data_IF_022056278018
#
_entry.id   IF_022056278018
#
_cell.length_a   1.000
_cell.length_b   1.000
_cell.length_c   1.000
_cell.angle_alpha   90.00
_cell.angle_beta   90.00
_cell.angle_gamma   90.00
#
_symmetry.space_group_name_H-M   'P 1'
#
loop_
_entity.id
_entity.type
_entity.pdbx_description
1 polymer ?
#
# COMPACT_ATOMS: atom_id res chain seq x y z
N UNK A 1 -14.93 -24.77 -27.81
CA UNK A 1 -15.01 -23.71 -27.55
C UNK A 1 -13.86 -23.46 -26.63
N UNK A 2 -13.15 -22.32 -27.20
CA UNK A 2 -11.54 -22.28 -26.54
C UNK A 2 -11.73 -21.28 -25.76
N UNK A 3 -11.38 -22.00 -24.33
CA UNK A 3 -10.99 -21.28 -22.83
C UNK A 3 -9.87 -20.38 -23.12
N UNK A 4 -10.67 -18.82 -23.06
CA UNK A 4 -10.22 -17.31 -23.19
C UNK A 4 -8.84 -17.85 -21.84
N UNK A 5 -8.05 -18.47 -22.30
CA UNK A 5 -6.63 -17.88 -21.58
C UNK A 5 -6.46 -16.89 -20.92
N UNK A 6 -7.00 -16.24 -19.68
CA UNK A 6 -6.80 -15.36 -19.21
C UNK A 6 -5.17 -14.75 -19.14
N UNK A 7 -4.77 -13.72 -20.08
CA UNK A 7 -3.24 -13.03 -20.14
C UNK A 7 -3.27 -13.18 -18.30
N UNK A 8 -2.00 -13.11 -18.09
CA UNK A 8 -1.34 -13.10 -17.01
C UNK A 8 -1.15 -11.14 -16.85
N UNK A 9 -2.05 -10.57 -16.10
CA UNK A 9 -1.89 -9.08 -15.33
C UNK A 9 -0.27 -8.92 -15.38
N UNK A 10 0.01 -8.07 -16.41
CA UNK A 10 1.64 -7.64 -15.94
C UNK A 10 1.11 -6.70 -15.07
N UNK A 11 1.86 -6.84 -14.12
CA UNK A 11 2.28 -5.53 -12.78
C UNK A 11 2.71 -3.91 -13.28
N UNK A 12 3.21 -4.32 -13.93
CA UNK A 12 3.66 -2.35 -15.47
C UNK A 12 2.44 -2.24 -16.04
N UNK A 13 1.17 -3.12 -16.73
CA UNK A 13 0.51 -2.33 -17.00
C UNK A 13 -0.96 -1.79 -16.12
N UNK A 14 -0.63 -0.57 -16.58
CA UNK A 14 -1.26 0.22 -15.33
C UNK A 14 -3.03 0.05 -15.52
N UNK A 15 -3.77 0.22 -16.96
CA UNK A 15 -5.06 0.28 -16.88
C UNK A 15 -5.30 -1.63 -16.53
N UNK A 16 -4.61 -2.65 -16.90
CA UNK A 16 -5.47 -4.11 -16.37
C UNK A 16 -4.89 -3.98 -14.84
N UNK A 17 -4.46 -3.57 -14.10
CA UNK A 17 -4.14 -2.94 -12.69
C UNK A 17 -4.91 -2.23 -11.91
N UNK A 18 -5.55 -1.67 -12.50
CA UNK A 18 -6.67 -0.37 -12.19
C UNK A 18 -7.73 -0.91 -12.12
N UNK A 19 -8.27 -2.03 -13.26
CA UNK A 19 -9.59 -2.64 -13.68
C UNK A 19 -9.51 -3.52 -12.76
N UNK A 20 -8.61 -4.39 -12.16
CA UNK A 20 -8.42 -5.48 -11.44
C UNK A 20 -8.52 -4.51 -9.93
N UNK A 21 -8.15 -3.96 -9.62
CA UNK A 21 -8.54 -2.96 -8.10
C UNK A 21 -9.83 -2.52 -8.11
N UNK A 22 -10.19 -1.93 -9.38
CA UNK A 22 -11.50 -1.28 -9.09
C UNK A 22 -12.80 -2.43 -9.11
N UNK A 23 -12.71 -3.72 -9.74
CA UNK A 23 -13.29 -5.06 -9.52
C UNK A 23 -13.24 -5.58 -8.26
N UNK A 24 -12.82 -5.30 -7.51
CA UNK A 24 -12.20 -5.69 -6.14
C UNK A 24 -12.83 -4.54 -5.07
N UNK A 25 -13.08 -3.35 -5.15
CA UNK A 25 -13.57 -2.09 -4.69
C UNK A 25 -14.47 -1.56 -5.43
N UNK A 26 -15.87 -2.43 -5.39
CA UNK A 26 -16.83 -1.79 -6.22
C UNK A 26 -17.93 -1.30 -5.09
N UNK A 27 -18.15 -1.19 -4.02
CA UNK A 27 -18.91 -1.16 -3.07
C UNK A 27 -18.10 0.49 -2.48
N UNK A 28 -19.15 1.97 -2.28
CA UNK A 28 -18.26 3.03 -2.29
C UNK A 28 -17.58 3.22 -0.74
N UNK A 29 -18.47 2.52 0.35
CA UNK A 29 -17.87 2.36 1.76
C UNK A 29 -16.57 1.55 2.01
N UNK A 30 -16.49 0.67 1.42
CA UNK A 30 -15.06 -0.25 0.84
C UNK A 30 -14.43 0.19 0.52
N UNK A 31 -14.56 1.06 -0.41
CA UNK A 31 -13.55 1.93 -1.41
C UNK A 31 -12.59 3.25 -0.52
N UNK A 32 -14.01 3.83 0.04
CA UNK A 32 -13.34 4.42 1.12
C UNK A 32 -12.53 4.36 2.33
N UNK A 33 -13.07 3.42 2.62
CA UNK A 33 -12.44 2.68 3.70
C UNK A 33 -10.58 2.44 3.71
N UNK A 34 -10.40 1.84 1.95
CA UNK A 34 -9.24 1.34 1.69
C UNK A 34 -8.35 3.02 1.61
N UNK A 35 -9.08 4.01 0.86
CA UNK A 35 -8.52 5.28 0.80
C UNK A 35 -8.34 5.70 1.57
N UNK A 36 -8.80 5.73 2.56
CA UNK A 36 -8.76 6.25 4.00
C UNK A 36 -7.53 5.54 4.94
N UNK A 37 -7.78 4.48 5.08
CA UNK A 37 -6.60 3.55 6.07
C UNK A 37 -5.74 3.10 5.42
N UNK A 38 -5.67 3.15 3.98
CA UNK A 38 -4.23 2.21 3.53
C UNK A 38 -3.14 3.19 3.64
N UNK A 39 -2.78 4.64 4.03
CA UNK A 39 -1.98 5.42 4.51
C UNK A 39 -1.40 5.42 5.46
N UNK A 40 -1.96 5.11 6.84
CA UNK A 40 -1.74 4.91 7.93
C UNK A 40 -1.02 3.53 7.83
N UNK A 41 -1.25 2.66 7.30
CA UNK A 41 -1.09 1.25 7.48
C UNK A 41 0.74 1.57 6.49
N UNK A 42 0.58 2.22 5.67
CA UNK A 42 1.71 2.67 5.24
C UNK A 42 2.68 2.98 5.77
N UNK A 43 2.35 4.20 6.45
CA UNK A 43 3.11 5.10 6.90
C UNK A 43 3.68 4.38 8.73
N UNK A 44 2.44 3.22 9.58
CA UNK A 44 3.44 2.73 10.44
C UNK A 44 4.22 1.80 10.24
N UNK A 45 4.11 1.45 8.83
CA UNK A 45 5.09 -0.03 8.44
C UNK A 45 6.59 1.18 8.81
N UNK A 46 6.38 2.20 7.74
CA UNK A 46 7.75 2.51 7.72
C UNK A 46 8.42 3.47 8.90
N UNK A 47 6.88 3.67 10.15
CA UNK A 47 7.41 3.89 11.19
C UNK A 47 8.35 2.91 12.19
N UNK A 48 7.87 2.06 11.60
CA UNK A 48 8.18 0.58 12.73
C UNK A 48 9.52 -0.01 12.43
N UNK A 49 9.74 -0.11 10.67
CA UNK A 49 11.05 -0.39 9.86
C UNK A 49 12.07 0.60 10.83
N UNK A 50 11.93 1.63 11.37
CA UNK A 50 12.90 2.38 11.73
C UNK A 50 14.09 1.92 12.77
N UNK A 51 13.13 0.95 13.86
CA UNK A 51 13.93 0.27 14.64
C UNK A 51 14.25 -1.09 14.70
N UNK A 52 14.35 -1.78 12.90
CA UNK A 52 14.71 -3.22 12.81
C UNK A 52 15.94 -2.99 12.68
N UNK A 53 16.89 -3.51 13.76
CA UNK A 53 18.67 -3.22 13.44
C UNK A 53 18.94 -4.09 12.83
N UNK A 54 19.27 -3.52 10.89
CA UNK A 54 19.91 -4.72 10.07
C UNK A 54 21.12 -4.20 9.61
N UNK A 55 21.68 -5.51 9.76
CA UNK A 55 23.43 -5.07 9.38
C UNK A 55 23.60 -4.08 7.79
N UNK A 56 22.74 -3.43 7.06
CA UNK A 56 23.10 -2.58 6.41
C UNK A 56 23.14 -0.92 6.67
N UNK A 57 23.56 -0.12 5.95
CA UNK A 57 23.93 1.55 5.60
C UNK A 57 22.73 1.89 5.40
N UNK A 58 21.90 1.64 4.49
CA UNK A 58 20.94 1.51 4.19
C UNK A 58 19.70 1.35 5.06
N UNK A 59 18.65 2.64 5.34
CA UNK A 59 17.91 2.28 6.41
C UNK A 59 16.62 1.63 5.71
N UNK A 60 16.10 0.33 6.12
CA UNK A 60 15.06 -0.50 5.87
C UNK A 60 13.94 0.45 4.98
N UNK A 61 13.56 1.56 5.87
CA UNK A 61 12.27 2.01 5.61
C UNK A 61 12.40 2.93 4.24
N UNK A 62 13.52 3.73 4.12
CA UNK A 62 14.11 4.36 2.86
C UNK A 62 14.04 3.06 1.88
N UNK A 63 14.44 1.95 2.26
CA UNK A 63 14.74 1.15 0.80
C UNK A 63 13.58 0.55 0.28
N UNK A 64 12.65 0.05 1.01
CA UNK A 64 10.81 0.07 0.94
C UNK A 64 10.54 0.82 -0.01
N UNK A 65 10.72 2.87 0.28
CA UNK A 65 9.85 3.78 -0.34
C UNK A 65 10.99 3.77 -1.36
N UNK A 66 11.54 3.48 -1.83
CA UNK A 66 12.55 3.62 -3.14
C UNK A 66 11.93 2.32 -3.83
N UNK A 67 11.75 1.15 -3.44
CA UNK A 67 11.66 0.34 -4.28
C UNK A 67 9.84 0.41 -4.67
N UNK A 68 9.09 0.67 -3.62
CA UNK A 68 7.84 1.01 -4.06
C UNK A 68 7.63 2.40 -5.33
N UNK A 69 8.34 3.42 -5.13
CA UNK A 69 8.96 4.93 -5.84
C UNK A 69 9.29 4.52 -7.11
N UNK A 70 10.89 3.59 -7.69
CA UNK A 70 10.55 2.79 -8.91
C UNK A 70 9.86 2.08 -9.18
N UNK A 71 8.58 1.49 -8.70
CA UNK A 71 7.99 0.59 -9.04
C UNK A 71 7.37 2.11 -9.88
N UNK A 72 6.21 2.67 -9.24
CA UNK A 72 5.30 3.39 -9.61
C UNK A 72 5.94 3.67 -10.52
N UNK A 73 7.13 4.53 -10.61
CA UNK A 73 7.61 5.18 -11.45
C UNK A 73 7.30 4.60 -12.99
N UNK A 74 7.82 3.10 -12.94
CA UNK A 74 8.17 2.14 -13.65
C UNK A 74 6.68 1.96 -14.45
N UNK A 75 5.77 1.85 -13.78
CA UNK A 75 4.03 2.20 -13.95
C UNK A 75 3.75 3.28 -14.85
N UNK A 76 3.73 4.57 -14.24
CA UNK A 76 3.27 5.99 -15.04
C UNK A 76 4.30 6.90 -14.40
N UNK A 77 4.80 7.57 -15.32
CA UNK A 77 5.65 8.51 -14.87
C UNK A 77 5.31 9.58 -14.04
N UNK A 78 3.99 10.33 -14.41
CA UNK A 78 3.63 11.19 -13.72
C UNK A 78 3.05 10.83 -12.12
N UNK A 79 1.90 10.23 -12.49
CA UNK A 79 1.41 9.32 -11.25
C UNK A 79 2.48 8.78 -9.75
N UNK A 80 3.23 8.39 -10.78
CA UNK A 80 4.58 7.32 -9.69
C UNK A 80 5.32 8.88 -9.54
N UNK A 81 5.56 9.89 -10.10
CA UNK A 81 6.59 10.50 -9.22
C UNK A 81 5.78 11.40 -8.48
N UNK A 82 4.71 11.47 -8.01
CA UNK A 82 3.65 11.78 -7.10
C UNK A 82 3.68 11.14 -6.04
N UNK A 83 3.94 9.72 -6.67
CA UNK A 83 3.59 8.64 -5.35
C UNK A 83 5.02 8.56 -4.86
N UNK A 84 6.02 8.47 -5.43
CA UNK A 84 6.93 9.15 -4.62
C UNK A 84 7.43 10.03 -4.03
N UNK A 85 7.40 11.34 -4.13
CA UNK A 85 7.49 12.34 -3.77
C UNK A 85 6.46 12.28 -2.03
N UNK A 86 5.20 11.91 -2.10
CA UNK A 86 4.15 11.19 -1.16
C UNK A 86 5.32 10.05 -0.08
N UNK A 87 5.52 9.18 -1.08
CA UNK A 87 6.69 8.14 0.07
C UNK A 87 7.82 8.45 0.39
N UNK A 88 8.45 9.03 -0.13
CA UNK A 88 9.75 10.10 0.89
C UNK A 88 9.21 10.57 1.70
N UNK A 89 8.51 11.79 1.42
CA UNK A 89 8.07 12.88 2.65
C UNK A 89 7.34 11.54 3.74
N UNK A 90 6.55 10.77 3.76
CA UNK A 90 6.04 9.78 4.65
C UNK A 90 7.51 9.39 5.25
N UNK A 91 8.51 8.49 4.89
CA UNK A 91 9.57 7.73 5.15
C UNK A 91 10.03 8.89 6.17
N UNK A 92 10.65 9.99 5.62
CA UNK A 92 11.31 11.18 6.30
C UNK A 92 10.10 11.62 7.65
N UNK A 93 9.42 11.84 7.49
CA UNK A 93 8.13 12.36 8.81
C UNK A 93 8.03 10.99 9.89
N UNK A 94 7.58 9.64 9.34
CA UNK A 94 7.97 8.38 10.12
C UNK A 94 9.31 8.55 11.05
N UNK A 95 10.27 8.78 10.39
CA UNK A 95 11.60 8.61 10.93
C UNK A 95 11.78 9.71 12.05
N UNK A 96 11.38 11.22 11.91
CA UNK A 96 11.16 12.05 12.46
C UNK A 96 10.12 11.62 14.07
N UNK A 97 9.27 11.20 13.42
CA UNK A 97 8.08 10.55 14.43
C UNK A 97 9.16 9.53 15.54
N UNK A 98 9.03 8.48 14.94
CA UNK A 98 9.91 7.34 15.67
C UNK A 98 11.32 7.63 16.27
N UNK A 99 11.62 8.81 15.85
CA UNK A 99 13.09 9.24 16.78
C UNK A 99 12.55 9.98 18.33
N UNK A 100 11.61 10.71 18.10
CA UNK A 100 10.94 11.40 19.12
C UNK A 100 9.95 9.80 20.06
N UNK A 101 9.06 9.21 19.65
CA UNK A 101 8.31 8.23 20.36
C UNK A 101 9.14 7.03 21.34
N UNK A 102 10.95 6.47 20.60
CA UNK A 102 11.54 5.51 20.89
C UNK A 102 10.07 4.60 20.59
N UNK A 103 10.88 3.28 20.63
CA UNK A 103 10.53 1.97 20.24
C UNK A 103 8.92 1.55 21.21
N UNK A 104 9.23 1.57 22.30
CA UNK A 104 8.11 1.19 23.65
C UNK A 104 6.75 1.85 22.72
N UNK A 105 6.63 3.38 22.58
CA UNK A 105 5.73 3.95 22.09
C UNK A 105 4.76 3.47 20.93
N UNK A 106 6.25 4.21 19.94
CA UNK A 106 6.12 3.58 18.41
C UNK A 106 5.67 2.09 18.23
N UNK A 107 5.64 1.33 19.18
CA UNK A 107 5.30 -0.49 19.07
C UNK A 107 3.65 -0.37 18.88
N UNK A 108 3.06 0.62 20.28
CA UNK A 108 1.86 0.38 20.49
C UNK A 108 0.92 1.40 19.72
N UNK A 109 1.72 2.57 19.49
CA UNK A 109 0.82 3.32 18.35
C UNK A 109 0.71 2.68 17.00
N UNK A 110 1.68 2.32 15.91
CA UNK A 110 1.93 1.13 15.13
C UNK A 110 0.64 -0.01 15.36
N UNK A 111 0.94 -1.07 16.23
CA UNK A 111 0.33 -1.88 16.49
C UNK A 111 -1.20 -1.84 16.48
N UNK A 112 -1.81 -0.50 17.19
CA UNK A 112 -3.47 0.06 17.28
C UNK A 112 -3.56 0.45 16.06
N UNK A 113 -2.82 1.18 15.23
CA UNK A 113 -3.27 1.82 13.86
C UNK A 113 -3.05 0.52 13.00
N UNK A 114 -2.54 -0.79 12.66
CA UNK A 114 -2.59 -1.79 12.20
C UNK A 114 -3.62 -2.23 12.18
N UNK A 115 -4.00 -2.86 13.56
CA UNK A 115 -5.25 -3.77 14.29
C UNK A 115 -6.59 -2.83 13.84
N UNK A 116 -6.98 -1.91 13.99
CA UNK A 116 -7.75 -0.59 13.36
C UNK A 116 -7.71 -0.91 11.69
N UNK A 117 -7.06 -0.36 11.12
CA UNK A 117 -7.06 0.08 9.76
C UNK A 117 -7.01 -1.73 8.97
N UNK A 118 -6.47 -2.53 9.56
CA UNK A 118 -6.29 -3.62 8.51
C UNK A 118 -7.81 -4.63 9.17
N UNK A 119 -8.24 -4.06 10.47
CA UNK A 119 -9.78 -4.91 10.66
C UNK A 119 -10.75 -4.05 9.61
N UNK A 120 -10.86 -2.88 9.55
CA UNK A 120 -11.73 -2.41 8.62
C UNK A 120 -11.67 -2.60 6.94
N UNK A 121 -10.23 -3.11 6.47
CA UNK A 121 -9.97 -3.14 5.42
C UNK A 121 -10.47 -4.73 5.16
N UNK A 122 -10.60 -5.58 6.27
CA UNK A 122 -10.61 -7.13 5.80
C UNK A 122 -12.22 -7.12 6.03
N UNK A 123 -13.14 -6.53 6.67
CA UNK A 123 -14.11 -6.25 6.95
C UNK A 123 -15.01 -5.66 5.93
N UNK A 124 -14.66 -4.67 5.43
CA UNK A 124 -14.99 -3.81 4.29
C UNK A 124 -15.13 -5.01 2.83
N UNK A 125 -13.99 -5.37 3.02
CA UNK A 125 -14.21 -6.49 1.94
C UNK A 125 -15.48 -7.83 2.28
N UNK A 126 -15.19 -8.59 3.47
CA UNK A 126 -16.05 -9.54 3.93
C UNK A 126 -17.42 -8.57 3.99
N UNK A 127 -17.90 -8.12 4.40
CA UNK A 127 -19.43 -7.76 4.47
C UNK A 127 -19.84 -7.11 3.02
N UNK A 128 -19.16 -6.03 2.07
CA UNK A 128 -19.47 -5.55 0.89
C UNK A 128 -19.47 -6.42 -0.37
N UNK A 129 -17.93 -6.45 -0.67
CA UNK A 129 -17.70 -7.31 -1.76
C UNK A 129 -17.65 -9.07 -1.64
N UNK A 130 -17.62 -9.33 -0.67
CA UNK A 130 -17.96 -11.15 -0.95
C UNK A 130 -16.66 -11.83 -1.48
N UNK A 131 -15.71 -11.17 -1.64
CA UNK A 131 -14.42 -11.77 -2.31
C UNK A 131 -13.12 -10.70 -1.90
N UNK A 132 -12.58 -11.29 -1.85
CA UNK A 132 -10.87 -10.67 -1.86
C UNK A 132 -9.89 -11.48 -2.77
N UNK A 133 -8.80 -11.04 -2.76
CA UNK A 133 -7.75 -11.11 -3.33
C UNK A 133 -7.02 -12.43 -3.40
N UNK A 134 -6.68 -13.52 -4.21
CA UNK A 134 -6.46 -14.68 -3.74
C UNK A 134 -4.60 -14.37 -3.68
N UNK A 135 -4.08 -16.10 -3.27
CA UNK A 135 -2.65 -16.18 -2.99
C UNK A 135 -1.63 -15.56 -3.72
N UNK A 136 -2.02 -16.36 -5.19
CA UNK A 136 -0.88 -15.73 -6.10
C UNK A 136 -1.54 -14.01 -6.80
N UNK A 137 -2.75 -13.08 -6.10
CA UNK A 137 -2.48 -11.92 -6.78
C UNK A 137 -1.89 -11.03 -5.12
N UNK A 138 -1.39 -11.54 -4.28
CA UNK A 138 -0.93 -11.13 -3.14
C UNK A 138 0.11 -10.29 -3.64
N UNK A 139 0.96 -10.54 -4.13
CA UNK A 139 2.44 -9.67 -4.46
C UNK A 139 2.15 -8.65 -5.08
N UNK A 140 1.28 -8.69 -6.39
CA UNK A 140 0.37 -7.64 -6.89
C UNK A 140 -0.32 -6.66 -6.00
N UNK A 141 -0.97 -7.29 -5.27
CA UNK A 141 -1.92 -6.36 -4.17
C UNK A 141 -1.42 -5.46 -3.74
N UNK A 142 -0.11 -5.88 -2.66
CA UNK A 142 0.61 -5.47 -1.69
C UNK A 142 1.78 -4.34 -2.53
N UNK A 143 1.99 -4.52 -3.66
CA UNK A 143 2.88 -3.65 -4.11
C UNK A 143 1.74 -2.43 -4.71
N UNK A 144 0.88 -2.94 -5.47
CA UNK A 144 0.14 -1.94 -6.48
C UNK A 144 -0.90 -1.17 -5.45
N UNK A 145 -1.71 -1.61 -4.44
CA UNK A 145 -2.98 -1.11 -4.07
C UNK A 145 -2.75 0.29 -3.60
N UNK A 146 -1.39 0.35 -2.85
CA UNK A 146 -1.25 2.24 -1.98
C UNK A 146 -1.31 2.96 -3.72
N UNK A 147 -0.81 2.89 -4.85
CA UNK A 147 -0.58 3.32 -6.11
C UNK A 147 -1.98 3.51 -6.61
N UNK A 148 -2.89 1.95 -6.76
CA UNK A 148 -4.18 2.51 -7.48
C UNK A 148 -5.14 3.26 -5.96
N UNK A 149 -5.12 3.35 -5.50
CA UNK A 149 -5.29 3.97 -4.19
C UNK A 149 -5.46 5.41 -4.47
N UNK A 150 -4.25 5.66 -4.20
CA UNK A 150 -3.91 7.42 -4.83
C UNK A 150 -4.35 7.33 -6.13
N UNK A 151 -4.27 6.78 -7.38
CA UNK A 151 -5.50 7.20 -8.90
C UNK A 151 -6.67 7.22 -8.08
N UNK A 152 -7.34 6.38 -7.40
CA UNK A 152 -8.89 6.61 -7.19
C UNK A 152 -9.38 7.86 -6.59
N UNK A 153 -8.60 8.29 -5.96
CA UNK A 153 -8.87 9.61 -5.14
C UNK A 153 -8.91 10.56 -6.10
N UNK A 154 -7.89 11.02 -7.48
CA UNK A 154 -7.50 12.16 -8.47
C UNK A 154 -7.90 11.93 -9.60
N UNK A 155 -8.98 10.07 -9.75
CA UNK A 155 -10.13 10.96 -11.31
C UNK A 155 -11.02 10.25 -10.54
#
# INVERSE_FOLDING_TARGET
MEEAKRRPRGVLDLEAQFAFFRSQHRHPVNAAAHALLAGPILFGNLLILYFLPLPSPLDPALALSLAYAAAYLAVDRRAGALAALLLLGAWAASRALAARLGFALAWKVVLATELFCWTWQFLGHGLFEKKGPTVSELPAVFLMEPFLILLQVNF
#
